data_IF_793715621164
#
_entry.id   IF_793715621164
#
_cell.length_a   1.000
_cell.length_b   1.000
_cell.length_c   1.000
_cell.angle_alpha   90.00
_cell.angle_beta   90.00
_cell.angle_gamma   90.00
#
_symmetry.space_group_name_H-M   'P 1'
#
loop_
_entity.id
_entity.type
_entity.pdbx_description
1 polymer ?
#
# COMPACT_ATOMS: atom_id res chain seq x y z
N UNK A 1 -36.19 -46.14 -30.46
CA UNK A 1 -34.82 -45.96 -30.92
C UNK A 1 -33.98 -45.17 -31.93
N UNK A 2 -33.54 -44.18 -31.27
CA UNK A 2 -32.43 -43.48 -32.08
C UNK A 2 -32.33 -43.62 -33.51
N UNK A 3 -31.64 -42.93 -34.52
CA UNK A 3 -31.25 -43.19 -35.66
C UNK A 3 -29.99 -43.09 -35.83
N UNK A 4 -28.91 -44.29 -36.48
CA UNK A 4 -27.58 -44.18 -36.08
C UNK A 4 -27.36 -42.63 -36.66
N UNK A 5 -27.83 -41.90 -37.65
CA UNK A 5 -27.39 -40.57 -38.15
C UNK A 5 -27.78 -39.59 -37.00
N UNK A 6 -28.72 -39.38 -36.14
CA UNK A 6 -28.87 -38.65 -35.16
C UNK A 6 -28.06 -39.24 -34.07
N UNK A 7 -27.66 -40.11 -33.44
CA UNK A 7 -26.52 -40.86 -32.49
C UNK A 7 -24.92 -39.22 -32.91
N UNK A 8 -24.65 -39.78 -34.31
CA UNK A 8 -23.82 -39.10 -34.71
C UNK A 8 -23.32 -37.35 -34.92
N UNK A 9 -24.56 -37.07 -34.87
CA UNK A 9 -24.83 -35.68 -35.12
C UNK A 9 -24.34 -35.50 -33.41
N UNK A 10 -25.29 -35.60 -32.28
CA UNK A 10 -25.23 -35.52 -30.91
C UNK A 10 -23.83 -35.70 -30.74
N UNK A 11 -23.07 -36.09 -30.86
CA UNK A 11 -21.71 -36.67 -30.65
C UNK A 11 -20.62 -35.51 -31.24
N UNK A 12 -21.03 -35.32 -32.51
CA UNK A 12 -20.36 -34.31 -32.98
C UNK A 12 -20.58 -32.97 -32.29
N UNK A 13 -22.01 -32.48 -32.38
CA UNK A 13 -22.54 -31.28 -31.57
C UNK A 13 -21.72 -31.12 -30.13
N UNK A 14 -21.82 -32.51 -29.28
CA UNK A 14 -21.03 -32.51 -27.89
C UNK A 14 -19.72 -32.05 -28.00
N UNK A 15 -18.89 -32.89 -28.86
CA UNK A 15 -17.74 -32.88 -29.20
C UNK A 15 -16.93 -31.16 -29.53
N UNK A 16 -18.05 -30.61 -30.23
CA UNK A 16 -17.92 -29.28 -30.85
C UNK A 16 -18.05 -28.35 -29.48
N UNK A 17 -18.67 -28.56 -29.20
CA UNK A 17 -19.24 -27.63 -28.23
C UNK A 17 -18.25 -27.69 -26.86
N UNK A 18 -17.43 -29.31 -26.79
CA UNK A 18 -16.31 -29.45 -25.54
C UNK A 18 -15.40 -28.52 -25.98
N UNK A 19 -14.79 -28.35 -27.40
CA UNK A 19 -13.46 -27.65 -27.77
C UNK A 19 -13.82 -26.09 -27.52
N UNK A 20 -15.11 -25.66 -28.25
CA UNK A 20 -15.62 -24.21 -27.69
C UNK A 20 -15.05 -24.01 -26.41
N UNK A 21 -15.81 -24.15 -25.84
CA UNK A 21 -15.77 -24.00 -24.02
C UNK A 21 -14.29 -24.37 -23.79
N UNK A 22 -13.51 -25.07 -24.24
CA UNK A 22 -11.96 -25.34 -23.68
C UNK A 22 -11.32 -24.18 -24.55
N UNK A 23 -11.66 -24.03 -25.60
CA UNK A 23 -11.09 -22.78 -26.31
C UNK A 23 -11.50 -21.32 -25.63
N UNK A 24 -12.41 -21.06 -25.33
CA UNK A 24 -13.49 -20.37 -24.59
C UNK A 24 -12.50 -20.02 -23.11
N UNK A 25 -12.41 -21.06 -22.08
CA UNK A 25 -11.45 -21.43 -21.07
C UNK A 25 -9.93 -20.62 -21.04
N UNK A 26 -9.37 -21.36 -21.93
CA UNK A 26 -8.16 -21.26 -22.72
C UNK A 26 -7.78 -19.43 -22.78
N UNK A 27 -8.88 -18.90 -23.73
CA UNK A 27 -8.91 -17.20 -23.98
C UNK A 27 -8.80 -16.63 -22.55
N UNK A 28 -9.50 -16.82 -21.63
CA UNK A 28 -10.01 -16.06 -20.42
C UNK A 28 -8.86 -16.50 -19.97
N UNK A 29 -8.26 -17.68 -19.75
CA UNK A 29 -7.09 -17.56 -18.47
C UNK A 29 -6.17 -16.89 -19.23
N UNK A 30 -5.70 -16.48 -20.57
CA UNK A 30 -4.73 -16.40 -20.70
C UNK A 30 -5.09 -14.69 -20.70
N UNK A 31 -6.30 -14.24 -21.14
CA UNK A 31 -6.63 -12.90 -20.60
C UNK A 31 -6.31 -11.91 -19.02
N UNK A 32 -7.10 -13.32 -18.25
CA UNK A 32 -7.25 -12.76 -17.20
C UNK A 32 -5.64 -13.15 -16.54
N UNK A 33 -4.62 -13.66 -16.67
CA UNK A 33 -3.38 -13.57 -16.25
C UNK A 33 -2.13 -12.85 -17.11
N UNK A 34 -2.57 -12.27 -18.17
CA UNK A 34 -2.01 -11.10 -18.98
C UNK A 34 -2.76 -9.36 -18.46
N UNK A 35 -3.67 -9.39 -17.93
CA UNK A 35 -4.51 -8.15 -17.24
C UNK A 35 -3.45 -7.96 -16.39
N UNK A 36 -2.98 -6.23 -16.61
CA UNK A 36 -1.81 -5.81 -15.49
C UNK A 36 -2.41 -5.67 -14.45
N UNK A 37 -2.10 -6.16 -13.17
CA UNK A 37 -2.46 -6.26 -12.43
C UNK A 37 -2.88 -4.72 -11.55
N UNK A 38 -3.94 -4.57 -10.87
CA UNK A 38 -4.24 -2.93 -10.48
C UNK A 38 -3.67 -2.84 -9.41
N UNK A 39 -2.95 -1.58 -9.64
CA UNK A 39 -2.33 -1.21 -8.35
C UNK A 39 -3.03 -1.33 -7.32
N UNK A 40 -2.48 -1.86 -6.18
CA UNK A 40 -2.64 -2.35 -4.83
C UNK A 40 -3.38 -0.32 -4.33
N UNK A 41 -4.35 -0.46 -3.69
CA UNK A 41 -4.91 0.84 -3.31
C UNK A 41 -5.22 0.41 -1.40
N UNK A 42 -4.79 1.33 -0.48
CA UNK A 42 -5.25 0.98 1.08
C UNK A 42 -6.43 2.51 0.52
N UNK A 43 -7.29 1.31 1.56
CA UNK A 43 -8.51 2.47 2.31
C UNK A 43 -8.78 3.15 3.35
N UNK A 44 -8.35 4.65 3.49
CA UNK A 44 -7.91 5.17 4.52
C UNK A 44 -9.54 5.79 5.23
N UNK A 45 -10.33 5.60 6.30
CA UNK A 45 -10.81 6.10 7.14
C UNK A 45 -10.57 6.92 8.68
N UNK A 46 -11.19 7.97 8.41
CA UNK A 46 -10.93 9.24 9.67
C UNK A 46 -12.12 10.14 9.77
N UNK A 47 -12.81 10.18 11.04
CA UNK A 47 -14.00 11.09 11.21
C UNK A 47 -15.01 11.09 10.21
N UNK A 48 -15.25 10.19 9.83
CA UNK A 48 -16.60 9.60 9.35
C UNK A 48 -16.53 9.50 7.40
N UNK A 49 -15.11 10.09 6.82
CA UNK A 49 -14.59 10.32 5.54
C UNK A 49 -14.32 9.19 5.66
N UNK A 50 -14.08 8.26 4.19
CA UNK A 50 -13.37 6.64 3.47
C UNK A 50 -13.09 7.53 2.69
N UNK A 51 -11.74 7.32 2.27
CA UNK A 51 -11.01 7.87 0.80
C UNK A 51 -10.27 6.33 0.41
N UNK A 52 -9.90 6.37 -1.06
CA UNK A 52 -8.77 5.72 -1.62
C UNK A 52 -7.60 5.90 -1.35
N UNK A 53 -6.55 5.62 -1.19
CA UNK A 53 -4.82 6.02 -0.93
C UNK A 53 -4.21 4.98 -2.19
N UNK A 54 -3.93 5.85 -3.49
CA UNK A 54 -3.31 5.56 -4.53
C UNK A 54 -1.70 5.33 -3.90
N UNK A 55 -0.60 4.42 -4.74
CA UNK A 55 0.35 4.45 -4.26
C UNK A 55 1.34 5.99 -4.46
N UNK A 56 2.13 6.07 -3.74
CA UNK A 56 3.22 7.19 -3.64
C UNK A 56 4.21 6.68 -4.45
N UNK A 57 4.11 5.55 -4.38
CA UNK A 57 5.43 4.78 -5.10
C UNK A 57 5.04 3.55 -5.62
N UNK A 58 5.28 3.18 -6.81
CA UNK A 58 4.93 1.84 -7.48
C UNK A 58 6.26 1.68 -8.22
N UNK A 59 7.00 0.48 -7.92
CA UNK A 59 8.28 -0.07 -8.82
C UNK A 59 8.16 -1.69 -8.55
N UNK A 60 8.87 -1.91 -9.46
CA UNK A 60 9.26 -3.72 -9.02
C UNK A 60 10.14 -3.60 -7.97
N UNK A 61 10.48 -4.94 -7.26
CA UNK A 61 11.13 -5.44 -6.57
C UNK A 61 12.89 -4.67 -6.64
N UNK A 62 13.12 -4.90 -8.11
CA UNK A 62 14.29 -4.39 -8.48
C UNK A 62 14.92 -3.02 -8.83
N UNK A 63 13.74 -2.04 -8.44
CA UNK A 63 13.70 -0.68 -8.45
C UNK A 63 13.76 -0.07 -9.51
N UNK A 64 13.23 -1.30 -11.03
CA UNK A 64 12.88 -0.75 -12.05
C UNK A 64 11.56 -0.84 -12.80
N UNK A 65 11.10 -0.25 -13.59
CA UNK A 65 9.27 -0.26 -14.36
C UNK A 65 8.44 0.06 -13.27
N UNK A 66 9.09 1.47 -12.67
CA UNK A 66 7.83 2.21 -11.85
C UNK A 66 6.54 2.64 -12.69
N UNK A 67 6.25 2.36 -12.39
CA UNK A 67 4.48 3.04 -12.51
C UNK A 67 4.24 4.46 -12.00
N UNK A 68 5.17 4.40 -10.48
CA UNK A 68 4.56 5.63 -9.99
C UNK A 68 5.80 6.22 -9.29
N UNK A 69 6.04 7.14 -9.38
CA UNK A 69 7.27 8.10 -8.46
C UNK A 69 6.52 9.24 -7.85
N UNK A 70 7.05 9.63 -6.44
CA UNK A 70 6.57 10.86 -6.03
C UNK A 70 7.04 12.04 -6.77
N UNK A 71 5.81 13.03 -6.65
CA UNK A 71 5.97 14.60 -7.63
C UNK A 71 7.09 15.46 -6.38
N UNK A 72 7.39 15.12 -5.50
CA UNK A 72 7.85 15.90 -4.52
C UNK A 72 8.67 15.31 -3.50
N UNK A 73 9.61 14.33 -4.24
CA UNK A 73 10.61 14.24 -3.26
C UNK A 73 12.06 15.16 -3.01
N UNK A 74 12.30 15.91 -2.24
CA UNK A 74 13.39 15.84 -1.36
C UNK A 74 14.26 14.76 -0.85
N UNK A 75 13.17 13.75 -1.00
CA UNK A 75 14.20 12.45 -0.80
C UNK A 75 15.03 12.32 -2.48
N UNK A 76 16.78 12.14 -2.62
CA UNK A 76 17.26 11.27 -3.45
C UNK A 76 16.44 10.07 -3.93
N UNK A 77 16.10 9.99 -5.13
CA UNK A 77 15.81 8.80 -5.85
C UNK A 77 17.04 8.24 -6.15
N UNK A 78 17.09 7.03 -6.59
CA UNK A 78 18.52 6.47 -7.35
C UNK A 78 18.59 7.10 -8.50
N UNK A 79 20.20 7.21 -9.34
CA UNK A 79 19.97 7.70 -10.60
C UNK A 79 19.41 6.64 -11.59
N UNK A 80 18.67 7.54 -12.40
CA UNK A 80 18.10 6.88 -13.55
C UNK A 80 16.46 6.13 -13.31
N UNK A 81 16.29 6.61 -11.95
CA UNK A 81 14.57 6.70 -11.43
C UNK A 81 14.10 8.06 -12.01
N UNK A 82 13.76 8.22 -13.52
CA UNK A 82 13.00 9.21 -14.14
C UNK A 82 11.62 8.92 -14.33
N UNK A 83 10.63 9.75 -13.83
CA UNK A 83 9.28 9.88 -14.75
C UNK A 83 9.52 11.07 -15.35
N UNK A 84 9.27 10.69 -17.27
CA UNK A 84 9.33 11.88 -17.80
C UNK A 84 8.39 12.46 -18.26
N UNK A 85 7.97 13.70 -17.51
CA UNK A 85 6.85 14.31 -17.64
C UNK A 85 5.84 14.42 -18.83
N UNK A 86 4.72 13.55 -18.98
CA UNK A 86 3.85 13.30 -20.13
C UNK A 86 4.47 12.14 -21.06
N UNK A 87 5.61 11.18 -20.50
CA UNK A 87 5.33 9.62 -20.49
C UNK A 87 4.78 8.73 -20.48
N UNK A 88 4.17 8.03 -21.53
CA UNK A 88 3.03 7.34 -21.00
C UNK A 88 3.35 6.15 -19.96
N UNK A 89 2.46 5.92 -19.19
CA UNK A 89 2.76 4.82 -18.09
C UNK A 89 3.67 5.01 -16.93
N UNK A 90 4.40 6.48 -16.84
CA UNK A 90 4.84 6.83 -15.44
C UNK A 90 4.29 7.94 -14.85
N UNK A 91 3.40 7.58 -13.65
CA UNK A 91 2.89 8.28 -12.90
C UNK A 91 3.94 9.50 -11.80
N UNK A 92 2.75 10.66 -11.32
CA UNK A 92 3.46 11.03 -10.08
C UNK A 92 2.49 10.70 -8.68
N UNK A 93 2.74 10.20 -7.97
CA UNK A 93 2.53 10.39 -6.70
C UNK A 93 2.59 11.47 -5.57
N UNK A 94 1.34 11.47 -5.03
CA UNK A 94 1.44 12.42 -3.93
C UNK A 94 0.12 12.06 -2.71
N UNK A 95 0.97 12.40 -1.75
CA UNK A 95 0.80 12.18 -0.34
C UNK A 95 -1.21 12.43 -0.61
N UNK A 96 -1.86 11.09 0.23
CA UNK A 96 -3.03 11.45 -0.12
C UNK A 96 -3.75 12.35 1.65
N UNK A 97 -4.92 13.28 1.17
CA UNK A 97 -4.71 14.12 2.28
C UNK A 97 -6.40 13.57 3.29
N UNK A 98 -5.90 13.24 4.43
CA UNK A 98 -7.29 12.84 4.95
C UNK A 98 -7.02 13.44 6.35
N UNK A 99 -7.91 14.86 6.63
CA UNK A 99 -7.68 15.28 7.70
C UNK A 99 -8.18 14.42 9.07
N UNK A 100 -7.40 14.15 9.98
CA UNK A 100 -7.96 13.23 11.11
C UNK A 100 -8.12 14.62 13.00
N UNK A 101 -9.10 14.17 13.09
CA UNK A 101 -9.22 14.61 14.53
C UNK A 101 -8.73 14.25 15.41
N UNK A 102 -8.45 15.34 16.56
CA UNK A 102 -7.77 14.56 17.60
C UNK A 102 -8.38 13.90 18.63
N UNK A 103 -8.23 12.19 18.83
CA UNK A 103 -8.96 11.69 19.82
C UNK A 103 -9.66 10.57 19.14
N UNK A 104 -9.85 10.72 17.93
CA UNK A 104 -10.18 9.46 16.92
C UNK A 104 -9.32 9.04 16.12
N UNK A 105 -9.26 8.08 15.83
CA UNK A 105 -8.21 7.01 15.47
C UNK A 105 -8.43 7.34 13.36
N UNK A 106 -7.14 7.39 13.16
CA UNK A 106 -7.01 6.91 11.39
C UNK A 106 -7.42 4.99 11.38
N UNK A 107 -7.92 4.92 10.58
CA UNK A 107 -8.01 3.47 10.64
C UNK A 107 -7.72 3.28 9.11
N UNK A 108 -6.69 2.21 8.61
CA UNK A 108 -6.22 1.61 7.32
C UNK A 108 -6.81 0.46 7.12
N UNK A 109 -7.31 0.36 5.80
CA UNK A 109 -7.65 -1.22 5.37
C UNK A 109 -6.83 -1.40 4.38
N UNK A 110 -6.27 -2.67 4.65
CA UNK A 110 -4.80 -2.93 3.28
C UNK A 110 -5.55 -4.45 2.15
N UNK A 111 -5.46 -4.24 1.52
CA UNK A 111 -5.63 -5.46 0.32
C UNK A 111 -4.64 -6.61 0.63
N UNK A 112 -5.53 -7.52 0.15
CA UNK A 112 -4.31 -8.86 0.67
C UNK A 112 -2.90 -9.19 -0.34
N UNK A 113 -2.86 -8.15 -1.11
CA UNK A 113 -1.46 -7.79 -1.66
C UNK A 113 -0.54 -7.19 -1.12
N UNK A 114 -1.13 -6.76 -0.09
CA UNK A 114 0.14 -5.92 1.10
C UNK A 114 -0.45 -6.53 2.50
N UNK A 115 -1.15 -7.43 2.93
CA UNK A 115 -1.20 -7.62 4.34
C UNK A 115 -0.66 -9.03 4.40
N UNK A 116 -0.45 -9.39 3.35
CA UNK A 116 0.21 -10.36 3.20
C UNK A 116 1.63 -10.82 2.90
N UNK A 117 2.48 -9.54 2.43
CA UNK A 117 3.47 -9.27 2.69
C UNK A 117 4.25 -8.46 4.05
N UNK A 118 5.58 -8.54 4.14
CA UNK A 118 6.19 -8.23 5.06
C UNK A 118 6.28 -6.30 5.25
N UNK A 119 5.85 -6.10 5.27
CA UNK A 119 5.27 -4.03 5.08
C UNK A 119 5.93 -3.62 6.39
N UNK A 120 6.05 -2.48 6.23
CA UNK A 120 6.49 -1.94 6.94
C UNK A 120 6.07 -0.22 6.94
N UNK A 121 5.49 0.23 8.69
CA UNK A 121 4.55 1.60 8.22
C UNK A 121 5.61 2.37 9.35
N UNK A 122 5.21 4.23 8.85
CA UNK A 122 5.76 4.96 9.63
C UNK A 122 4.69 5.92 10.20
N UNK A 123 4.56 5.84 11.09
CA UNK A 123 3.46 7.68 11.54
C UNK A 123 4.36 8.46 12.06
N UNK A 124 3.97 9.74 11.76
CA UNK A 124 4.49 10.88 12.16
C UNK A 124 3.53 12.27 12.65
N UNK A 125 4.30 12.11 14.07
CA UNK A 125 3.40 12.80 15.03
C UNK A 125 4.29 14.18 15.18
N UNK A 126 3.25 15.32 15.30
CA UNK A 126 4.18 16.39 15.90
C UNK A 126 3.86 16.95 16.88
N UNK A 127 5.01 17.97 17.75
CA UNK A 127 4.41 18.64 19.13
C UNK A 127 4.19 20.17 18.41
N UNK A 128 3.36 20.49 19.60
CA UNK A 128 3.17 22.23 19.31
C UNK A 128 4.54 22.89 19.57
N UNK A 129 5.69 22.43 19.51
CA UNK A 129 7.18 23.07 19.27
C UNK A 129 7.49 22.69 17.87
N UNK A 130 7.12 22.59 17.01
CA UNK A 130 7.26 21.69 15.91
C UNK A 130 8.02 20.59 15.33
N UNK A 131 8.40 20.07 17.01
CA UNK A 131 9.37 18.71 17.25
C UNK A 131 8.48 17.26 16.51
N UNK A 132 9.29 16.84 15.37
CA UNK A 132 9.00 15.49 15.02
C UNK A 132 8.84 14.46 15.66
N UNK A 133 8.16 13.64 15.89
CA UNK A 133 8.19 12.45 16.35
C UNK A 133 8.13 11.28 15.25
N UNK A 134 8.69 10.57 14.87
CA UNK A 134 8.50 9.52 13.64
C UNK A 134 7.96 7.85 14.70
N UNK A 135 7.07 7.45 14.66
CA UNK A 135 7.14 6.01 15.14
C UNK A 135 6.96 4.72 14.40
N UNK A 136 7.46 3.88 13.95
CA UNK A 136 7.56 2.64 13.02
C UNK A 136 6.49 1.72 13.37
N UNK A 137 6.23 1.60 12.92
CA UNK A 137 4.79 0.07 13.10
C UNK A 137 5.36 -1.17 11.88
N UNK A 138 5.97 -1.87 12.60
CA UNK A 138 6.27 -3.70 11.96
C UNK A 138 5.20 -4.68 11.83
N UNK A 139 5.04 -4.70 10.67
CA UNK A 139 3.68 -6.07 10.08
C UNK A 139 4.20 -7.07 11.20
N UNK A 140 5.54 -7.63 11.90
CA UNK A 140 5.43 -8.59 12.75
C UNK A 140 5.54 -7.94 14.55
N UNK A 141 4.62 -7.22 14.76
CA UNK A 141 3.74 -6.04 15.94
C UNK A 141 2.60 -6.68 15.98
N UNK A 142 1.78 -7.36 14.89
CA UNK A 142 0.41 -7.96 14.31
C UNK A 142 0.65 -9.02 13.97
N UNK A 143 -0.68 -9.69 14.05
CA UNK A 143 -1.04 -11.26 13.95
C UNK A 143 -0.99 -11.05 12.04
N UNK A 144 -0.62 -12.13 11.75
CA UNK A 144 -0.53 -12.91 10.12
C UNK A 144 -1.68 -12.79 9.77
N UNK A 145 -1.61 -11.79 8.65
CA UNK A 145 -2.67 -11.00 7.13
C UNK A 145 -3.98 -10.26 8.25
N UNK A 146 -3.04 -9.34 9.24
CA UNK A 146 -3.87 -8.33 9.30
C UNK A 146 -4.23 -7.26 8.32
N UNK A 147 -5.25 -6.90 8.08
CA UNK A 147 -5.71 -6.43 6.63
C UNK A 147 -6.23 -4.72 7.70
N UNK A 148 -6.41 -4.88 8.52
CA UNK A 148 -6.84 -3.70 9.41
C UNK A 148 -5.64 -2.91 10.57
N UNK A 149 -5.13 -1.36 10.04
CA UNK A 149 -4.27 -0.68 11.41
C UNK A 149 -5.35 0.53 11.98
N UNK A 150 -5.18 0.66 13.21
CA UNK A 150 -5.62 1.93 14.08
C UNK A 150 -4.24 2.64 14.47
N UNK A 151 -4.40 3.49 13.74
CA UNK A 151 -3.40 4.71 14.14
C UNK A 151 -4.02 5.77 15.07
N UNK A 152 -3.36 5.98 16.04
CA UNK A 152 -4.15 6.91 17.08
C UNK A 152 -3.67 8.18 16.72
N UNK A 153 -4.94 9.23 16.91
CA UNK A 153 -4.56 10.46 16.39
C UNK A 153 -3.54 11.69 16.95
N UNK A 154 -3.48 10.66 18.47
CA UNK A 154 -3.21 11.76 19.73
C UNK A 154 -2.06 10.79 20.06
N UNK A 155 -0.59 11.26 20.78
CA UNK A 155 0.01 10.65 21.58
C UNK A 155 0.59 11.17 22.79
N UNK A 156 0.87 10.77 23.71
CA UNK A 156 1.37 11.49 25.00
C UNK A 156 2.66 11.44 24.88
N UNK A 157 3.60 11.89 25.31
CA UNK A 157 5.12 12.37 25.35
C UNK A 157 5.62 12.77 26.78
N UNK A 158 5.93 11.61 28.10
CA UNK A 158 5.64 11.84 29.03
C UNK A 158 7.43 12.43 29.28
N UNK A 159 7.96 12.86 30.44
CA UNK A 159 9.36 13.73 30.68
C UNK A 159 10.67 12.25 30.47
N UNK A 160 9.71 11.47 31.02
CA UNK A 160 10.92 10.32 30.76
C UNK A 160 11.20 9.32 29.72
N UNK A 161 10.41 9.91 28.58
CA UNK A 161 10.50 9.54 27.23
C UNK A 161 9.42 8.82 26.81
N UNK A 162 8.76 8.14 27.48
CA UNK A 162 7.79 7.30 26.95
C UNK A 162 6.65 7.66 26.28
N UNK A 163 5.80 7.05 25.52
CA UNK A 163 4.52 7.33 24.90
C UNK A 163 3.25 6.22 25.35
N UNK A 164 2.81 7.02 25.66
CA UNK A 164 0.86 6.92 26.21
C UNK A 164 0.04 6.93 24.72
N UNK A 165 -0.63 6.29 24.92
CA UNK A 165 -2.01 6.84 23.83
C UNK A 165 -3.00 7.80 24.87
N UNK A 166 -3.04 7.08 25.87
CA UNK A 166 -3.93 7.92 26.93
C UNK A 166 -2.97 8.84 27.50
N UNK A 167 -3.98 10.45 28.14
CA UNK A 167 -2.94 11.22 28.71
C UNK A 167 -3.40 10.93 29.91
N UNK A 168 -1.67 10.69 30.52
CA UNK A 168 -1.02 10.16 31.49
C UNK A 168 -1.54 11.24 32.66
N UNK A 169 -1.38 10.94 34.04
CA UNK A 169 -1.43 11.77 35.01
C UNK A 169 -0.12 12.33 35.21
N UNK A 170 0.77 12.51 34.99
CA UNK A 170 2.00 13.20 35.04
C UNK A 170 2.43 14.14 33.78
N UNK A 171 3.31 14.64 33.97
CA UNK A 171 3.17 15.87 32.89
C UNK A 171 3.94 15.55 31.18
N UNK A 172 2.95 15.59 30.79
CA UNK A 172 3.42 15.13 29.03
C UNK A 172 3.36 16.17 27.65
N UNK A 173 4.00 16.22 26.76
CA UNK A 173 3.23 16.92 25.55
C UNK A 173 2.86 16.16 24.60
N UNK A 174 1.66 17.03 24.39
CA UNK A 174 0.59 16.29 23.41
C UNK A 174 1.36 16.27 21.90
N UNK A 175 1.08 14.75 21.18
CA UNK A 175 1.82 14.93 19.64
C UNK A 175 0.75 14.56 19.33
N UNK A 176 0.74 15.60 17.78
CA UNK A 176 -0.46 15.24 16.81
C UNK A 176 0.03 14.75 15.27
N UNK A 177 -0.71 13.19 15.29
CA UNK A 177 -0.90 12.90 14.11
C UNK A 177 -0.30 13.83 12.92
N UNK A 178 0.33 13.85 11.80
CA UNK A 178 0.42 14.67 10.78
C UNK A 178 0.59 13.97 9.70
N UNK A 179 1.62 12.56 9.46
CA UNK A 179 1.11 11.96 8.31
C UNK A 179 1.33 9.97 8.65
N UNK A 180 1.20 9.28 7.78
CA UNK A 180 1.41 7.92 7.81
C UNK A 180 1.37 7.43 6.46
N UNK A 181 2.60 6.66 6.49
CA UNK A 181 2.67 5.92 5.79
C UNK A 181 2.98 4.36 5.71
N UNK A 182 2.61 3.56 4.51
CA UNK A 182 2.16 2.23 4.61
C UNK A 182 3.53 1.92 3.30
N UNK A 183 4.32 0.95 3.56
CA UNK A 183 5.95 0.49 2.70
C UNK A 183 5.72 -1.24 2.66
N UNK A 184 5.90 -1.02 1.34
CA UNK A 184 6.61 -2.84 1.08
C UNK A 184 8.10 -2.63 0.84
N UNK A 185 9.02 -2.71 2.27
CA UNK A 185 10.57 -2.81 1.96
C UNK A 185 10.95 -3.41 0.84
N UNK A 186 12.10 -3.44 0.19
CA UNK A 186 13.28 -4.13 -0.13
C UNK A 186 14.51 -3.73 0.62
N UNK A 187 15.05 -4.71 1.09
CA UNK A 187 16.40 -4.72 1.79
C UNK A 187 18.02 -4.27 0.78
N UNK A 188 18.71 -2.75 1.37
CA UNK A 188 19.47 -2.44 0.42
C UNK A 188 20.57 -2.54 1.39
N UNK A 189 21.56 -2.80 0.89
CA UNK A 189 23.25 -2.04 1.58
C UNK A 189 24.29 -1.43 0.64
N UNK A 190 24.33 -0.40 1.72
CA UNK A 190 25.14 0.38 0.98
C UNK A 190 26.61 0.11 0.77
N UNK A 191 27.00 0.36 -0.57
CA UNK A 191 28.82 -0.58 -1.44
C UNK A 191 29.30 0.16 -0.45
N UNK A 192 29.47 1.53 -0.21
CA UNK A 192 30.64 2.66 0.73
C UNK A 192 31.18 1.89 2.25
N UNK A 193 29.44 2.38 2.81
CA UNK A 193 29.58 2.13 4.38
C UNK A 193 29.38 0.52 4.95
N UNK A 194 28.59 -0.42 3.99
CA UNK A 194 28.23 -1.58 4.39
C UNK A 194 27.00 -1.55 5.49
N UNK A 195 26.30 -0.16 5.10
CA UNK A 195 25.37 0.01 6.38
C UNK A 195 23.99 -0.67 5.53
N UNK A 196 23.37 -1.62 5.95
CA UNK A 196 21.86 -2.24 5.90
C UNK A 196 20.61 -1.04 6.31
N UNK A 197 20.00 -0.94 5.01
CA UNK A 197 18.46 -0.42 5.13
C UNK A 197 17.57 -0.70 4.72
N UNK A 198 16.32 -0.35 4.47
CA UNK A 198 15.37 -0.39 3.33
C UNK A 198 14.84 0.92 2.47
N UNK A 199 14.69 0.69 1.51
CA UNK A 199 14.09 1.21 0.57
C UNK A 199 12.81 0.61 -0.08
N UNK A 200 11.77 1.49 -0.19
CA UNK A 200 10.22 1.27 -0.50
C UNK A 200 9.92 1.15 -2.14
N UNK A 201 9.63 -0.06 -2.37
CA UNK A 201 9.35 -0.15 -3.56
C UNK A 201 8.21 -0.09 -4.18
N UNK A 202 7.08 -0.35 -3.18
CA UNK A 202 5.87 0.13 -2.82
C UNK A 202 5.45 1.10 -1.55
N UNK A 203 5.06 2.14 -2.18
CA UNK A 203 4.78 3.10 -0.50
C UNK A 203 3.31 3.53 -0.79
N UNK A 204 2.19 4.00 0.35
CA UNK A 204 0.98 4.77 0.74
C UNK A 204 1.15 5.89 1.13
N UNK A 205 1.10 6.94 0.98
CA UNK A 205 1.25 8.19 2.34
C UNK A 205 0.00 9.04 2.34
N UNK A 206 -0.25 9.16 3.41
CA UNK A 206 -0.93 10.07 3.71
C UNK A 206 -0.70 11.06 4.50
N UNK A 207 -1.13 12.16 4.50
CA UNK A 207 -1.14 13.76 5.22
C UNK A 207 -2.40 13.81 5.83
N UNK A 208 -1.92 13.97 7.37
CA UNK A 208 -3.26 14.18 8.01
C UNK A 208 -3.56 15.66 8.99
N UNK A 209 -2.24 16.39 8.68
CA UNK A 209 -2.33 17.92 9.04
C UNK A 209 -3.76 18.26 8.44
N UNK A 210 -4.65 19.34 9.57
CA UNK A 210 -6.23 19.79 9.40
C UNK A 210 -5.75 21.20 9.21
#
# INVERSE_FOLDING_TARGET
MSQPRTRTIVAFAGAALLVFVAAVAAVVTIAVHRAAEPQARITAYANGKSITVAPYVDCNVRMQDCKTLPADSDVPLPPGLNCAAGGDGCHTGKSAELAVKPGLPLQLSLPKEISDGPWLGQTVYQAPNGKVLQKPIEHDDYTKGTTALTVPSVLYLTADGKLAEKKPAAPSVTLMLVGTEIALPILIRDQTTGEEGYLPHAAWSISTAA
#
